data_IF_350145835221
#
_entry.id   IF_350145835221
#
_cell.length_a   1.000
_cell.length_b   1.000
_cell.length_c   1.000
_cell.angle_alpha   90.00
_cell.angle_beta   90.00
_cell.angle_gamma   90.00
#
_symmetry.space_group_name_H-M   'P 1'
#
loop_
_entity.id
_entity.type
_entity.pdbx_description
1 polymer ?
#
# COMPACT_ATOMS: atom_id res chain seq x y z
N UNK A 1 19.61 -7.03 10.59
CA UNK A 1 19.46 -7.41 8.90
C UNK A 1 18.88 -6.55 8.20
N UNK A 2 19.26 -6.22 6.90
CA UNK A 2 18.74 -4.88 5.98
C UNK A 2 17.43 -5.77 5.24
N UNK A 3 16.69 -5.41 4.87
CA UNK A 3 15.76 -5.02 4.36
C UNK A 3 16.15 -5.53 2.71
N UNK A 4 15.05 -6.57 2.29
CA UNK A 4 15.55 -6.93 0.91
C UNK A 4 14.63 -5.92 -0.15
N UNK A 5 15.47 -5.12 -0.93
CA UNK A 5 15.14 -4.39 -2.09
C UNK A 5 15.62 -4.71 -3.36
N UNK A 6 14.39 -4.70 -4.29
CA UNK A 6 14.99 -5.07 -6.03
C UNK A 6 14.59 -3.14 -6.55
N UNK A 7 15.66 -3.32 -7.21
CA UNK A 7 16.33 -2.10 -7.61
C UNK A 7 16.50 -2.16 -9.46
N UNK A 8 15.67 -1.24 -10.51
CA UNK A 8 15.23 -1.40 -11.66
C UNK A 8 15.45 -0.82 -12.64
N UNK A 9 15.89 -0.31 -13.52
CA UNK A 9 15.72 1.32 -14.39
C UNK A 9 16.35 2.23 -13.90
N UNK A 10 16.40 3.64 -14.16
CA UNK A 10 17.30 4.97 -14.07
C UNK A 10 16.48 6.35 -14.31
N UNK A 11 17.05 7.36 -13.45
CA UNK A 11 16.25 7.98 -13.39
C UNK A 11 16.47 8.51 -12.03
N UNK A 12 14.96 9.59 -12.01
CA UNK A 12 14.56 9.77 -10.47
C UNK A 12 14.13 8.24 -9.61
N UNK A 13 14.61 8.25 -8.45
CA UNK A 13 14.21 7.67 -6.89
C UNK A 13 12.30 7.07 -7.32
N UNK A 14 11.90 5.99 -7.63
CA UNK A 14 10.58 5.94 -6.81
C UNK A 14 10.56 4.45 -6.44
N UNK A 15 9.79 4.53 -5.25
CA UNK A 15 9.87 3.68 -3.93
C UNK A 15 8.21 2.75 -4.24
N UNK A 16 8.34 1.37 -4.40
CA UNK A 16 6.78 0.81 -4.27
C UNK A 16 7.15 0.12 -2.95
N UNK A 17 5.75 0.35 -2.36
CA UNK A 17 5.59 -0.34 -0.90
C UNK A 17 4.52 -0.70 -1.28
N UNK A 18 4.16 -2.45 -0.20
CA UNK A 18 3.37 -3.28 -0.49
C UNK A 18 2.25 -3.11 0.29
N UNK A 19 0.86 -4.10 0.11
CA UNK A 19 0.05 -3.87 1.10
C UNK A 19 0.13 -5.12 2.03
N UNK A 20 -0.86 -5.05 3.61
CA UNK A 20 -0.66 -6.36 4.12
C UNK A 20 -0.97 -7.74 3.90
N UNK A 21 -0.20 -8.55 4.03
CA UNK A 21 -0.46 -9.95 3.40
C UNK A 21 0.70 -10.06 2.16
N UNK A 22 1.30 -9.27 1.73
CA UNK A 22 1.92 -9.66 0.22
C UNK A 22 2.98 -9.28 0.39
N UNK A 23 3.94 -9.10 -0.94
CA UNK A 23 4.90 -8.57 -0.86
C UNK A 23 5.27 -8.29 -1.74
N UNK A 24 6.69 -7.58 -2.19
CA UNK A 24 7.19 -7.22 -3.19
C UNK A 24 6.72 -7.31 -4.44
N UNK A 25 6.73 -8.25 -4.97
CA UNK A 25 6.15 -9.32 -6.44
C UNK A 25 5.27 -8.78 -6.84
N UNK A 26 4.26 -8.39 -5.99
CA UNK A 26 2.61 -7.59 -6.39
C UNK A 26 3.07 -6.27 -7.50
N UNK A 27 4.43 -5.66 -7.43
CA UNK A 27 4.70 -4.41 -7.87
C UNK A 27 5.69 -5.39 -9.43
N UNK A 28 5.84 -6.59 -9.68
CA UNK A 28 6.62 -6.82 -10.50
C UNK A 28 6.01 -5.94 -12.11
N UNK A 29 4.96 -6.22 -12.62
CA UNK A 29 4.29 -5.32 -13.51
C UNK A 29 4.47 -4.56 -13.87
N UNK A 30 4.03 -3.61 -12.97
CA UNK A 30 4.33 -2.23 -12.77
C UNK A 30 5.82 -1.87 -12.26
N UNK A 31 6.45 -1.90 -12.10
CA UNK A 31 8.31 -2.00 -11.65
C UNK A 31 8.53 -2.21 -13.64
N UNK A 32 8.04 -3.39 -13.78
CA UNK A 32 9.00 -3.43 -15.07
C UNK A 32 8.57 -2.17 -16.31
N UNK A 33 6.83 -1.64 -16.37
CA UNK A 33 6.61 -0.55 -17.21
C UNK A 33 7.13 0.80 -16.48
N UNK A 34 7.52 0.84 -15.70
CA UNK A 34 7.70 2.19 -14.67
C UNK A 34 9.50 2.14 -14.98
N UNK A 35 10.43 1.15 -15.11
CA UNK A 35 11.58 0.87 -15.00
C UNK A 35 12.62 1.68 -16.40
N UNK A 36 11.63 1.88 -17.19
CA UNK A 36 11.67 2.92 -18.34
C UNK A 36 12.08 4.74 -18.25
N UNK A 37 11.37 4.74 -17.37
CA UNK A 37 10.87 5.96 -16.51
C UNK A 37 11.88 6.86 -15.23
N UNK A 38 11.87 5.42 -14.16
CA UNK A 38 12.23 5.78 -13.56
C UNK A 38 13.49 4.82 -12.94
N UNK A 39 13.83 5.01 -11.63
CA UNK A 39 14.95 4.01 -10.97
C UNK A 39 14.18 3.46 -10.13
N UNK A 40 13.43 2.31 -9.93
CA UNK A 40 11.97 1.75 -9.30
C UNK A 40 13.08 0.90 -8.02
N UNK A 41 12.64 1.44 -7.40
CA UNK A 41 12.77 0.21 -6.08
C UNK A 41 11.77 -0.27 -5.51
N UNK A 42 11.67 -1.53 -5.12
CA UNK A 42 10.42 -2.31 -4.90
C UNK A 42 11.35 -3.03 -3.23
N UNK A 43 10.27 -2.98 -2.18
CA UNK A 43 10.41 -3.32 -0.73
C UNK A 43 9.82 -4.19 -0.31
N UNK A 44 10.53 -5.15 0.07
CA UNK A 44 9.19 -6.43 1.20
C UNK A 44 9.86 -5.81 2.58
N UNK A 45 8.71 -5.63 2.82
CA UNK A 45 8.27 -4.88 4.51
C UNK A 45 8.86 -5.77 5.19
N UNK A 46 9.21 -5.15 6.46
CA UNK A 46 9.24 -6.27 7.30
C UNK A 46 8.79 -7.18 7.93
N UNK A 47 9.00 -8.78 7.96
CA UNK A 47 8.11 -9.42 8.35
C UNK A 47 7.28 -10.02 7.10
N UNK A 48 7.43 -9.77 5.72
CA UNK A 48 7.28 -10.29 4.64
C UNK A 48 8.46 -10.60 3.10
N UNK A 49 7.57 -11.17 2.64
CA UNK A 49 8.96 -12.30 1.46
C UNK A 49 10.31 -12.29 2.11
N UNK A 50 11.23 -11.67 1.24
CA UNK A 50 12.24 -12.11 1.75
C UNK A 50 12.82 -11.13 2.60
N UNK A 51 12.15 -10.40 3.52
CA UNK A 51 12.48 -9.74 5.11
C UNK A 51 11.76 -10.47 6.12
N UNK A 52 10.89 -11.64 5.88
CA UNK A 52 10.28 -12.54 6.99
C UNK A 52 10.76 -12.20 8.12
N UNK A 53 11.89 -12.62 8.42
CA UNK A 53 13.15 -12.75 9.70
C UNK A 53 13.10 -11.23 10.06
N UNK A 54 12.75 -10.16 9.81
CA UNK A 54 12.57 -9.21 10.39
C UNK A 54 11.56 -8.43 10.74
N UNK A 55 11.15 -8.21 11.89
CA UNK A 55 9.96 -7.82 12.63
C UNK A 55 9.88 -6.25 12.47
N UNK A 56 8.90 -5.55 12.57
CA UNK A 56 8.33 -4.29 13.15
C UNK A 56 6.81 -4.45 13.44
N UNK A 57 6.95 -3.68 14.79
CA UNK A 57 5.20 -3.69 15.40
C UNK A 57 4.41 -2.34 14.96
N UNK A 58 5.42 -1.33 14.58
CA UNK A 58 4.53 0.05 14.23
C UNK A 58 5.19 0.27 12.90
N UNK A 59 4.32 1.78 12.41
CA UNK A 59 4.74 2.70 11.28
C UNK A 59 6.71 2.87 11.28
N UNK A 60 6.51 3.39 12.42
CA UNK A 60 7.60 3.85 13.15
C UNK A 60 8.52 2.79 13.00
N UNK A 61 8.49 1.81 13.26
CA UNK A 61 9.34 0.82 13.13
C UNK A 61 10.01 0.66 12.46
N UNK A 62 8.59 0.22 11.17
CA UNK A 62 9.02 0.08 9.90
C UNK A 62 9.28 0.99 9.25
N UNK A 63 9.39 2.24 9.20
CA UNK A 63 9.79 3.63 8.61
C UNK A 63 11.57 3.33 9.24
N UNK A 64 11.80 3.26 10.76
CA UNK A 64 13.16 3.02 10.89
C UNK A 64 13.83 2.31 10.17
N UNK A 65 13.33 0.82 9.73
CA UNK A 65 13.94 -0.44 8.78
C UNK A 65 14.04 0.18 7.70
N UNK A 66 13.26 1.22 6.96
CA UNK A 66 13.20 1.14 5.72
C UNK A 66 14.18 2.74 5.51
N UNK A 67 14.64 3.34 6.19
CA UNK A 67 15.64 4.38 6.62
C UNK A 67 17.27 4.04 6.47
N UNK A 68 17.42 2.32 6.23
CA UNK A 68 18.08 2.15 6.38
C UNK A 68 19.07 2.16 5.17
N UNK A 69 18.39 2.16 3.78
CA UNK A 69 18.65 1.86 2.46
C UNK A 69 17.45 2.95 1.74
N UNK A 70 16.44 3.15 2.11
CA UNK A 70 15.73 4.19 1.72
C UNK A 70 16.07 5.18 0.73
N UNK A 71 16.03 5.47 -0.70
CA UNK A 71 16.73 6.82 -1.35
C UNK A 71 16.03 7.96 -0.95
N UNK A 72 17.25 8.74 -1.07
CA UNK A 72 16.81 10.35 -0.69
C UNK A 72 15.44 10.71 -1.69
N UNK A 73 15.18 11.99 -1.30
CA UNK A 73 14.12 12.42 -2.01
C UNK A 73 13.80 11.76 -3.16
N UNK A 74 13.06 10.82 -3.25
CA UNK A 74 12.45 9.66 -3.91
C UNK A 74 10.59 10.19 -4.17
N UNK A 75 10.00 9.64 -5.10
CA UNK A 75 8.88 9.10 -5.22
C UNK A 75 8.55 7.92 -4.43
N UNK A 76 7.30 8.24 -3.26
CA UNK A 76 6.89 7.27 -2.17
C UNK A 76 5.54 6.68 -3.29
N UNK A 77 5.38 5.25 -3.05
CA UNK A 77 3.66 4.64 -3.76
C UNK A 77 3.80 3.66 -2.49
N UNK A 78 2.55 3.56 -2.25
CA UNK A 78 2.53 3.31 -1.13
C UNK A 78 0.60 2.48 -1.62
N UNK A 79 0.60 1.28 -1.25
CA UNK A 79 -1.00 0.67 -1.44
C UNK A 79 -1.25 0.21 -0.02
N UNK A 80 -2.62 0.20 0.17
CA UNK A 80 -3.15 -0.43 0.68
C UNK A 80 -2.02 0.16 2.29
N UNK A 81 -1.82 -0.94 3.08
CA UNK A 81 -1.06 -0.58 4.04
C UNK A 81 0.10 0.03 4.10
N UNK A 82 0.88 -0.51 2.92
CA UNK A 82 1.94 0.65 2.27
C UNK A 82 1.13 1.98 2.09
N UNK A 83 0.42 2.18 1.76
CA UNK A 83 0.00 3.88 1.73
C UNK A 83 0.03 4.40 3.40
N UNK A 84 -0.40 3.55 4.25
CA UNK A 84 0.07 4.62 5.83
C UNK A 84 1.76 4.61 5.67
N UNK A 85 2.34 3.58 5.54
CA UNK A 85 4.05 3.39 5.51
C UNK A 85 4.31 4.65 4.77
N UNK A 86 3.91 4.81 3.44
CA UNK A 86 4.47 6.21 2.42
C UNK A 86 3.64 7.27 3.53
N UNK A 87 2.59 7.43 3.60
CA UNK A 87 1.99 8.87 4.52
C UNK A 87 3.09 9.14 6.11
N UNK A 88 3.73 7.66 6.66
CA UNK A 88 4.34 8.26 7.68
C UNK A 88 5.68 8.46 7.61
N UNK A 89 6.07 7.79 6.39
CA UNK A 89 7.45 8.44 6.02
C UNK A 89 7.45 9.94 5.28
N UNK A 90 6.51 10.17 4.70
CA UNK A 90 5.92 11.81 4.24
C UNK A 90 6.13 12.92 5.32
N UNK A 91 5.49 12.16 6.19
CA UNK A 91 5.63 13.16 7.83
C UNK A 91 6.36 13.25 8.60
N UNK A 92 7.13 12.21 8.57
CA UNK A 92 8.05 12.17 9.90
C UNK A 92 9.71 11.71 9.20
N UNK A 93 9.57 12.20 7.50
CA UNK A 93 10.83 11.90 7.45
C UNK A 93 11.34 12.34 5.70
N UNK A 94 10.75 13.82 6.32
CA UNK A 94 10.29 14.50 4.39
C UNK A 94 11.19 14.55 4.08
N UNK A 95 12.85 14.80 4.52
CA UNK A 95 14.12 14.72 3.33
C UNK A 95 14.24 12.96 2.60
N UNK A 96 13.52 12.33 2.78
CA UNK A 96 13.13 10.65 1.74
C UNK A 96 12.18 11.00 0.60
N UNK A 97 10.77 11.86 0.84
CA UNK A 97 9.88 12.20 -0.01
C UNK A 97 9.67 13.30 -1.02
N UNK A 98 9.53 13.33 -2.04
CA UNK A 98 9.68 14.35 -3.47
C UNK A 98 8.55 14.08 -2.92
N UNK A 99 7.72 13.18 -3.45
CA UNK A 99 6.20 13.62 -4.02
C UNK A 99 5.50 12.07 -3.39
N UNK A 100 4.34 12.02 -2.74
CA UNK A 100 3.46 10.89 -2.13
C UNK A 100 2.32 10.61 -2.99
N UNK A 101 2.12 9.14 -3.44
CA UNK A 101 1.72 8.52 -3.94
C UNK A 101 0.93 7.44 -3.17
N UNK A 102 -1.06 7.45 -2.65
CA UNK A 102 -1.63 6.62 -2.21
C UNK A 102 -2.57 5.77 -2.76
N UNK A 103 -2.43 4.57 -3.02
CA UNK A 103 -3.11 3.93 -3.56
C UNK A 103 -4.10 2.77 -2.69
N UNK A 104 -5.43 2.90 -3.16
CA UNK A 104 -5.94 2.31 -2.42
C UNK A 104 -5.49 2.36 -0.94
N UNK A 105 -5.76 3.13 -0.59
CA UNK A 105 -5.10 3.36 1.19
C UNK A 105 -5.92 5.27 1.81
N UNK A 106 -5.92 4.78 2.92
CA UNK A 106 -6.79 5.76 3.91
C UNK A 106 -5.91 5.94 5.05
N UNK A 107 -6.18 6.93 5.50
CA UNK A 107 -5.26 7.41 6.68
C UNK A 107 -5.65 6.66 8.29
N UNK A 108 -7.18 6.41 8.02
CA UNK A 108 -7.49 5.74 8.73
C UNK A 108 -8.21 4.52 8.28
N UNK A 109 -8.19 2.83 8.52
CA UNK A 109 -8.91 1.93 7.81
C UNK A 109 -10.15 1.39 8.88
N UNK A 110 -9.84 1.23 10.20
CA UNK A 110 -10.50 1.15 11.20
C UNK A 110 -12.32 2.53 10.41
N UNK A 111 -13.70 2.07 10.45
CA UNK A 111 -14.61 3.14 10.75
C UNK A 111 -14.66 3.38 12.05
N UNK A 112 -15.31 4.89 12.33
CA UNK A 112 -15.42 5.19 13.38
C UNK A 112 -16.24 6.34 13.28
N UNK A 113 -17.27 6.29 14.17
CA UNK A 113 -17.98 7.60 13.77
C UNK A 113 -18.76 7.69 12.52
N UNK A 114 -18.71 8.87 11.85
CA UNK A 114 -19.18 9.20 10.52
C UNK A 114 -17.98 8.67 9.37
N UNK A 115 -16.52 8.67 9.97
CA UNK A 115 -15.61 7.80 9.47
C UNK A 115 -16.20 6.54 8.87
N UNK A 116 -15.79 6.42 7.35
CA UNK A 116 -15.83 5.18 6.50
C UNK A 116 -14.54 4.33 6.57
N UNK A 117 -14.81 2.74 6.49
CA UNK A 117 -13.43 2.15 6.72
C UNK A 117 -14.32 1.11 7.08
N UNK A 118 -13.28 -0.17 7.00
CA UNK A 118 -13.45 -1.55 7.43
C UNK A 118 -14.43 -1.58 9.05
N UNK A 119 -15.26 -2.17 8.94
CA UNK A 119 -16.04 -2.47 10.56
C UNK A 119 -15.19 -3.15 11.62
N UNK A 120 -15.09 -2.63 12.85
CA UNK A 120 -14.06 -3.22 13.68
C UNK A 120 -14.25 -4.32 13.91
N UNK A 121 -15.46 -4.91 14.12
CA UNK A 121 -15.78 -6.28 14.13
C UNK A 121 -15.24 -7.42 12.85
N UNK A 122 -15.03 -6.86 11.74
CA UNK A 122 -14.10 -7.32 10.42
C UNK A 122 -13.08 -7.49 10.95
N UNK A 123 -12.21 -6.03 11.15
CA UNK A 123 -11.08 -6.21 11.96
C UNK A 123 -10.84 -7.41 13.00
N UNK A 124 -11.48 -7.56 13.98
CA UNK A 124 -11.39 -8.50 14.74
C UNK A 124 -11.31 -10.01 14.29
N UNK A 125 -12.92 -10.37 13.85
CA UNK A 125 -12.82 -11.80 13.16
C UNK A 125 -11.21 -12.05 12.14
N UNK A 126 -10.87 -10.71 11.38
CA UNK A 126 -9.64 -10.94 10.82
C UNK A 126 -8.33 -11.50 11.75
N UNK A 127 -8.52 -10.81 12.86
CA UNK A 127 -7.19 -10.88 13.80
C UNK A 127 -7.27 -12.36 14.36
N UNK A 128 -8.96 -12.83 14.66
CA UNK A 128 -9.05 -14.46 15.09
C UNK A 128 -8.87 -15.33 14.25
N UNK A 129 -9.20 -15.10 12.91
CA UNK A 129 -9.10 -16.10 12.09
C UNK A 129 -6.97 -16.51 11.71
N UNK A 130 -6.96 -14.68 11.78
CA UNK A 130 -5.25 -15.32 12.07
C UNK A 130 -4.28 -16.10 13.01
N UNK A 131 -5.03 -15.97 13.55
CA UNK A 131 -4.18 -16.81 14.67
C UNK A 131 -4.91 -18.10 15.06
N UNK A 132 -6.27 -18.37 14.08
CA UNK A 132 -6.14 -19.92 13.78
C UNK A 132 -5.81 -20.36 12.75
N UNK A 133 -5.63 -20.03 11.83
CA UNK A 133 -4.98 -20.32 10.36
C UNK A 133 -4.57 -19.01 9.71
N UNK A 134 -3.80 -18.49 9.26
CA UNK A 134 -3.01 -17.54 8.98
C UNK A 134 -2.84 -17.93 7.44
N UNK A 135 -2.31 -18.93 6.56
CA UNK A 135 -2.72 -18.90 5.10
C UNK A 135 -4.00 -18.99 5.09
N UNK A 136 -5.39 -19.17 5.08
CA UNK A 136 -6.48 -19.22 4.88
C UNK A 136 -7.40 -17.65 5.40
N UNK A 137 -6.50 -17.33 6.40
CA UNK A 137 -7.22 -15.71 6.69
C UNK A 137 -6.48 -14.85 5.41
N UNK A 138 -4.99 -15.05 4.83
CA UNK A 138 -4.41 -14.53 3.76
C UNK A 138 -5.52 -14.64 2.23
N UNK A 139 -5.48 -15.63 2.12
CA UNK A 139 -6.08 -16.50 0.91
C UNK A 139 -8.02 -15.78 0.58
N UNK A 140 -8.21 -15.29 2.22
CA UNK A 140 -9.55 -14.64 1.93
C UNK A 140 -9.37 -12.93 2.09
N UNK A 141 -8.64 -12.65 2.21
CA UNK A 141 -7.87 -11.42 2.34
C UNK A 141 -7.95 -11.08 0.69
N UNK A 142 -6.73 -11.82 -0.33
CA UNK A 142 -7.17 -11.67 -1.61
C UNK A 142 -8.25 -11.99 -2.03
N UNK A 143 -9.29 -12.39 -1.53
CA UNK A 143 -10.48 -12.35 -2.85
C UNK A 143 -11.34 -11.02 -2.19
N UNK A 144 -10.84 -10.66 -1.22
CA UNK A 144 -11.48 -9.21 -0.34
C UNK A 144 -11.29 -8.20 -1.63
N UNK A 145 -9.52 -8.08 -1.37
CA UNK A 145 -9.31 -7.09 -2.23
C UNK A 145 -9.57 -7.06 -3.97
N UNK A 146 -9.87 -8.55 -4.53
CA UNK A 146 -10.86 -8.37 -6.07
C UNK A 146 -11.85 -8.22 -6.10
N UNK A 147 -12.59 -8.45 -5.04
CA UNK A 147 -14.34 -8.73 -5.18
C UNK A 147 -14.49 -7.41 -5.87
N UNK A 148 -15.42 -7.21 -6.53
CA UNK A 148 -16.21 -6.47 -7.32
C UNK A 148 -15.78 -6.50 -8.89
N UNK A 149 -14.20 -6.76 -8.98
CA UNK A 149 -13.10 -6.25 -10.28
C UNK A 149 -14.20 -7.23 -11.10
N UNK A 150 -13.97 -7.12 -12.55
CA UNK A 150 -14.34 -7.84 -13.87
C UNK A 150 -13.36 -9.09 -13.83
N UNK A 151 -12.30 -8.79 -13.44
CA UNK A 151 -11.08 -9.59 -13.53
C UNK A 151 -10.81 -10.26 -12.32
N UNK A 152 -11.88 -10.70 -11.35
CA UNK A 152 -11.54 -11.10 -10.04
C UNK A 152 -10.60 -12.06 -9.81
N UNK A 153 -10.94 -13.08 -10.56
CA UNK A 153 -10.59 -14.83 -10.40
C UNK A 153 -9.04 -14.46 -11.09
N UNK A 154 -9.01 -13.41 -11.99
CA UNK A 154 -7.99 -13.63 -12.61
C UNK A 154 -6.91 -12.56 -11.59
N UNK A 155 -7.17 -11.85 -11.04
CA UNK A 155 -6.46 -10.84 -10.13
C UNK A 155 -6.03 -11.46 -8.70
N UNK A 156 -7.07 -12.02 -8.16
CA UNK A 156 -7.09 -13.13 -6.52
C UNK A 156 -5.31 -14.35 -7.45
N UNK A 157 -5.40 -14.67 -8.69
CA UNK A 157 -4.50 -15.94 -8.89
C UNK A 157 -2.94 -15.23 -8.64
N UNK A 158 -3.22 -14.18 -9.56
CA UNK A 158 -1.73 -12.88 -9.71
C UNK A 158 -1.43 -12.74 -8.25
N UNK A 159 -2.09 -12.14 -7.38
CA UNK A 159 -1.74 -11.57 -5.62
C UNK A 159 -1.17 -13.30 -5.31
N UNK A 160 -2.00 -14.27 -5.02
CA UNK A 160 -1.06 -15.63 -5.06
C UNK A 160 -0.28 -16.08 -5.57
N UNK A 161 0.18 -16.11 -6.61
CA UNK A 161 1.14 -16.07 -7.53
C UNK A 161 2.44 -15.29 -6.78
N UNK A 162 1.78 -14.05 -6.79
CA UNK A 162 2.93 -12.96 -6.57
C UNK A 162 3.73 -13.38 -4.42
N UNK A 163 2.43 -13.74 -4.11
CA UNK A 163 2.75 -14.45 -2.73
C UNK A 163 3.57 -15.29 -2.44
N UNK A 164 3.33 -16.20 -3.50
CA UNK A 164 3.93 -17.81 -2.78
C UNK A 164 5.53 -17.47 -4.21
N UNK A 165 5.51 -16.40 -4.69
CA UNK A 165 7.30 -16.76 -5.15
C UNK A 165 7.82 -16.37 -3.99
N UNK A 166 7.80 -15.76 -3.11
CA UNK A 166 8.67 -15.48 -2.17
C UNK A 166 8.31 -15.87 -0.55
N UNK A 167 9.39 -16.34 0.18
CA UNK A 167 9.17 -17.02 1.78
C UNK A 167 7.86 -16.15 2.35
N UNK A 168 6.98 -16.84 2.69
CA UNK A 168 5.61 -16.68 3.60
C UNK A 168 5.98 -15.63 4.31
N UNK A 169 4.65 -14.92 4.82
CA UNK A 169 5.12 -13.24 6.04
C UNK A 169 5.10 -14.12 6.86
N UNK A 170 5.72 -13.63 8.12
CA UNK A 170 5.95 -13.69 9.22
C UNK A 170 4.47 -13.54 10.02
N UNK A 171 3.66 -14.64 10.86
CA UNK A 171 2.38 -14.29 11.53
C UNK A 171 2.72 -12.90 12.43
N UNK A 172 3.25 -12.74 13.48
CA UNK A 172 3.63 -11.77 14.37
C UNK A 172 3.36 -10.38 13.41
N UNK A 173 4.15 -10.45 12.13
CA UNK A 173 4.38 -9.30 11.48
C UNK A 173 2.81 -9.39 10.53
N UNK A 174 2.07 -10.31 10.81
CA UNK A 174 0.57 -9.68 10.00
C UNK A 174 -0.44 -9.66 11.30
N UNK A 175 -0.26 -9.91 12.17
CA UNK A 175 -0.72 -9.46 13.65
C UNK A 175 -0.88 -8.13 13.69
N UNK A 176 0.57 -7.79 13.38
CA UNK A 176 1.02 -6.09 13.95
C UNK A 176 0.65 -5.22 12.71
N UNK A 177 0.31 -6.13 11.52
CA UNK A 177 -0.43 -4.98 10.41
C UNK A 177 -1.97 -5.03 10.67
N UNK A 178 -2.73 -5.80 11.04
CA UNK A 178 -3.57 -5.80 11.56
C UNK A 178 -4.53 -4.55 12.49
N UNK A 179 -3.12 -4.71 13.66
CA UNK A 179 -3.33 -4.15 14.73
C UNK A 179 -3.02 -2.44 14.12
N UNK A 180 -2.38 -2.69 12.87
CA UNK A 180 -1.69 -0.83 12.68
C UNK A 180 -3.07 -0.30 11.67
N UNK A 181 -3.86 -1.73 10.82
CA UNK A 181 -4.93 -1.38 10.14
C UNK A 181 -6.27 -1.12 10.90
N UNK A 182 -6.09 -1.42 12.16
CA UNK A 182 -7.54 -0.66 13.10
C UNK A 182 -7.04 0.08 14.07
N UNK A 183 -5.85 0.90 14.24
CA UNK A 183 -5.57 1.49 15.64
C UNK A 183 -4.62 2.58 14.60
N UNK A 184 -4.56 3.07 13.60
CA UNK A 184 -3.76 4.33 12.97
C UNK A 184 -4.51 4.93 12.78
N UNK A 185 -4.39 6.23 12.89
CA UNK A 185 -5.19 7.21 12.62
C UNK A 185 -4.26 8.59 12.38
N UNK A 186 -4.15 8.88 10.99
CA UNK A 186 -3.27 9.64 10.67
C UNK A 186 -4.29 11.06 9.79
N UNK A 187 -5.41 10.99 10.00
CA UNK A 187 -6.50 12.15 9.44
C UNK A 187 -5.28 13.77 9.61
N UNK A 188 -5.22 13.81 11.31
CA UNK A 188 -5.17 15.09 11.37
C UNK A 188 -3.72 15.80 10.84
N UNK A 189 -2.94 14.62 10.84
CA UNK A 189 -1.63 14.82 10.78
C UNK A 189 -1.51 15.08 9.18
N UNK A 190 -2.49 14.73 8.15
CA UNK A 190 -2.03 14.37 6.89
C UNK A 190 -2.00 16.47 6.37
N UNK A 191 -2.64 17.73 6.94
CA UNK A 191 -2.40 19.33 7.01
C UNK A 191 -0.62 19.63 6.88
N UNK A 192 -0.26 18.43 7.58
CA UNK A 192 1.13 18.72 7.70
C UNK A 192 2.06 18.34 6.21
N UNK A 193 1.40 17.27 5.13
CA UNK A 193 2.12 16.78 4.14
C UNK A 193 2.35 18.13 3.15
N UNK A 194 3.68 18.12 3.02
CA UNK A 194 4.45 19.62 2.14
C UNK A 194 4.42 18.97 1.12
N UNK A 195 4.55 18.02 0.77
CA UNK A 195 4.56 17.50 -0.93
C UNK A 195 3.67 17.23 -1.78
N UNK A 196 3.87 17.58 -2.96
CA UNK A 196 2.54 16.86 -4.51
C UNK A 196 2.23 15.63 -3.82
N UNK A 197 1.10 15.36 -3.38
CA UNK A 197 -0.03 14.22 -3.18
C UNK A 197 -0.85 13.67 -4.26
N UNK A 198 -0.81 12.57 -4.57
CA UNK A 198 -1.51 11.57 -5.67
C UNK A 198 -2.60 10.82 -4.95
N UNK A 199 -4.03 10.64 -4.83
CA UNK A 199 -4.78 9.44 -4.40
C UNK A 199 -5.37 8.59 -5.41
N UNK A 200 -5.02 7.39 -5.67
CA UNK A 200 -5.55 6.17 -6.13
C UNK A 200 -6.48 5.60 -5.85
N UNK A 201 -7.31 5.73 -6.88
CA UNK A 201 -8.73 4.86 -5.96
C UNK A 201 -9.51 3.66 -6.93
N UNK A 202 -9.40 2.71 -6.36
CA UNK A 202 -10.45 1.80 -7.28
C UNK A 202 -12.21 1.64 -6.79
N UNK A 203 -13.04 2.11 -8.12
CA UNK A 203 -14.51 2.34 -7.94
C UNK A 203 -15.00 1.28 -7.13
N UNK A 204 -14.70 0.24 -7.57
CA UNK A 204 -15.27 -1.28 -6.80
C UNK A 204 -14.48 -1.26 -5.56
N UNK A 205 -13.65 -0.60 -4.86
CA UNK A 205 -12.81 -1.15 -3.51
C UNK A 205 -13.81 -1.13 -2.50
N UNK A 206 -13.88 -2.49 -1.78
CA UNK A 206 -15.08 -2.46 -0.83
C UNK A 206 -14.36 -2.22 0.62
N UNK A 207 -13.05 -1.77 0.43
CA UNK A 207 -12.02 -1.96 1.88
C UNK A 207 -11.42 -0.83 2.12
N UNK A 208 -11.45 0.26 1.44
CA UNK A 208 -11.51 1.57 1.06
C UNK A 208 -12.09 2.62 -0.12
N UNK A 209 -13.67 2.13 0.43
CA UNK A 209 -14.91 2.78 -0.46
C UNK A 209 -14.94 4.13 -0.98
N UNK A 210 -15.15 4.53 -2.08
CA UNK A 210 -15.04 5.65 -2.72
C UNK A 210 -15.30 7.05 -2.19
N UNK A 211 -15.97 6.70 -1.46
CA UNK A 211 -16.90 7.38 -0.16
C UNK A 211 -15.45 8.29 0.77
N UNK A 212 -14.32 7.13 1.13
CA UNK A 212 -13.05 8.06 1.49
C UNK A 212 -12.96 8.87 0.92
N UNK A 213 -12.71 8.78 -0.63
CA UNK A 213 -11.73 9.51 -1.51
C UNK A 213 -12.43 10.99 -1.42
N UNK A 214 -14.07 11.18 -0.73
CA UNK A 214 -14.06 12.13 -0.74
C UNK A 214 -14.02 13.08 0.63
N UNK A 215 -14.04 12.70 1.26
CA UNK A 215 -13.74 12.46 3.02
C UNK A 215 -12.79 12.79 2.99
N UNK A 216 -11.75 12.44 2.07
CA UNK A 216 -10.33 13.08 2.21
C UNK A 216 -10.37 14.47 1.69
N UNK A 217 -10.68 14.59 0.55
CA UNK A 217 -10.93 15.94 0.16
C UNK A 217 -11.07 17.29 0.84
N UNK A 218 -11.58 17.07 2.00
CA UNK A 218 -11.62 18.23 3.18
C UNK A 218 -10.27 18.23 3.78
N UNK A 219 -9.61 16.92 4.27
CA UNK A 219 -8.60 16.77 5.06
C UNK A 219 -7.34 17.12 4.53
N UNK A 220 -7.30 16.89 2.95
CA UNK A 220 -6.17 16.86 1.95
C UNK A 220 -6.67 17.61 0.85
N UNK A 221 -6.45 19.23 1.11
CA UNK A 221 -7.30 19.51 -0.03
C UNK A 221 -6.46 19.98 -1.72
N UNK A 222 -5.26 19.92 -1.01
CA UNK A 222 -3.84 20.09 -2.00
C UNK A 222 -3.86 19.11 -2.70
N UNK A 223 -4.26 17.35 -2.46
CA UNK A 223 -3.84 16.51 -3.10
C UNK A 223 -4.71 16.52 -4.33
N UNK A 224 -3.96 16.16 -5.06
CA UNK A 224 -5.11 14.98 -5.88
C UNK A 224 -5.62 13.94 -6.02
N UNK A 225 -6.87 13.75 -6.88
CA UNK A 225 -7.51 12.07 -7.01
C UNK A 225 -7.66 11.90 -8.35
N UNK A 226 -7.41 10.42 -8.22
CA UNK A 226 -8.09 9.66 -9.44
C UNK A 226 -8.64 8.79 -8.84
N UNK A 227 -9.54 8.28 -10.06
CA UNK A 227 -10.64 7.08 -9.58
C UNK A 227 -10.56 5.88 -10.96
N UNK A 228 -10.36 4.69 -10.89
CA UNK A 228 -10.40 3.82 -11.78
C UNK A 228 -11.58 3.18 -11.83
N UNK A 229 -12.25 2.90 -12.82
CA UNK A 229 -14.22 2.35 -12.64
C UNK A 229 -14.05 1.05 -13.29
N UNK A 230 -12.86 0.42 -13.06
CA UNK A 230 -13.20 -1.13 -13.45
C UNK A 230 -12.26 -1.39 -12.14
N UNK A 231 -11.77 -0.99 -11.63
CA UNK A 231 -11.06 -1.58 -10.22
C UNK A 231 -11.37 -1.51 -9.15
N UNK A 232 -11.09 -2.72 -8.36
CA UNK A 232 -11.32 -2.67 -6.59
C UNK A 232 -9.96 -2.26 -6.23
N UNK A 233 -9.47 -3.06 -4.93
CA UNK A 233 -8.30 -2.68 -3.99
C UNK A 233 -7.26 -2.54 -4.71
N UNK A 234 -6.80 -2.91 -6.43
CA UNK A 234 -5.73 -2.89 -6.91
C UNK A 234 -5.83 -2.67 -8.55
N UNK A 235 -6.03 -1.40 -8.04
CA UNK A 235 -5.84 -0.74 -9.22
C UNK A 235 -4.58 -0.77 -10.30
N UNK A 236 -3.41 -1.18 -10.22
CA UNK A 236 -2.51 -1.02 -10.83
C UNK A 236 -2.62 -2.57 -11.40
N UNK A 237 -3.31 -3.71 -10.88
CA UNK A 237 -3.41 -4.87 -12.14
C UNK A 237 -4.28 -5.17 -12.27
N UNK A 238 -5.45 -4.11 -12.01
CA UNK A 238 -6.84 -4.48 -12.99
C UNK A 238 -6.43 -3.34 -14.67
N UNK A 239 -6.34 -2.28 -14.16
CA UNK A 239 -6.20 -0.98 -15.05
C UNK A 239 -4.89 -0.32 -15.02
N UNK A 240 -3.96 -1.89 -15.10
CA UNK A 240 -2.39 -1.44 -15.23
C UNK A 240 -1.68 -0.49 -16.63
N UNK A 241 -1.77 -0.22 -17.00
CA UNK A 241 -1.72 0.76 -18.63
C UNK A 241 -2.27 2.06 -17.81
N UNK A 242 -3.52 2.55 -17.70
CA UNK A 242 -3.77 3.78 -17.17
C UNK A 242 -3.35 4.14 -15.48
N UNK A 243 -3.02 2.99 -15.06
CA UNK A 243 -2.33 3.37 -13.37
C UNK A 243 -0.67 3.60 -14.05
N UNK A 244 -0.36 2.99 -14.59
CA UNK A 244 1.10 3.60 -15.13
C UNK A 244 0.79 5.06 -15.57
N UNK A 245 0.33 5.34 -16.38
CA UNK A 245 0.11 6.86 -16.89
C UNK A 245 -0.42 7.85 -16.14
N UNK A 246 -1.80 7.72 -14.93
CA UNK A 246 -1.33 8.12 -13.93
C UNK A 246 -0.37 8.70 -13.33
N UNK A 247 1.03 7.50 -13.07
CA UNK A 247 1.84 8.35 -12.03
C UNK A 247 3.11 8.64 -13.02
N UNK A 248 3.15 8.46 -14.06
CA UNK A 248 4.03 9.48 -15.00
C UNK A 248 3.61 10.91 -15.08
N UNK A 249 2.39 10.74 -15.18
CA UNK A 249 1.79 11.97 -15.50
C UNK A 249 2.00 13.19 -14.47
N UNK A 250 1.58 12.58 -13.42
CA UNK A 250 1.66 12.87 -12.24
C UNK A 250 2.92 13.65 -11.83
N UNK A 251 3.77 12.65 -11.40
CA UNK A 251 5.51 12.78 -11.19
C UNK A 251 6.54 13.57 -12.15
N UNK A 252 6.16 13.72 -13.79
CA UNK A 252 6.94 14.60 -14.38
C UNK A 252 5.90 15.95 -14.50
N UNK A 253 5.32 16.13 -13.95
CA UNK A 253 5.08 17.75 -13.46
C UNK A 253 5.77 18.14 -12.22
#
# INVERSE_FOLDING_TARGET
MALYWQVSGQGQDLVLVHGWGMNGAVWQQTAEALSAHFRVHVVDLPGYGHSAEQHAASLEEIAQALLENAPRNAIWVGWSLGGLVATHMTLHHPDYVSKLVTVASSPKFAAQGNWRGIQPDVLTAFTDQLVADFQLTIERFMALQAMGSPSARQDVKVLKQAVLSRPMPNPQSLLAGLTMLAEVDLRDELQHISVPMLRLYGRLDGLVPAKVARDLNHLAPYSEAFMFDQSSHAPFMTEAEAFCQQLIEFTTR
#
